data_IF_201105959531
#
_entry.id   IF_201105959531
#
_cell.length_a   1.000
_cell.length_b   1.000
_cell.length_c   1.000
_cell.angle_alpha   90.00
_cell.angle_beta   90.00
_cell.angle_gamma   90.00
#
_symmetry.space_group_name_H-M   'P 1'
#
loop_
_entity.id
_entity.type
_entity.pdbx_description
1 polymer ?
#
# COMPACT_ATOMS: atom_id res chain seq x y z
N UNK A 1 20.16 -7.91 6.59
CA UNK A 1 18.86 -6.83 6.30
C UNK A 1 19.32 -5.63 6.21
N UNK A 2 19.06 -5.19 4.92
CA UNK A 2 18.80 -3.76 4.17
C UNK A 2 17.83 -3.14 5.21
N UNK A 3 18.04 -1.57 5.83
CA UNK A 3 16.86 -0.51 5.98
C UNK A 3 15.58 -0.64 5.25
N UNK A 4 15.71 -0.93 3.89
CA UNK A 4 14.65 -1.05 2.80
C UNK A 4 14.13 -1.77 2.70
N UNK A 5 14.53 -3.28 3.25
CA UNK A 5 14.08 -4.44 2.77
C UNK A 5 12.67 -4.16 3.82
N UNK A 6 12.43 -3.77 4.77
CA UNK A 6 11.13 -3.94 6.16
C UNK A 6 10.33 -2.95 4.79
N UNK A 7 10.35 -2.10 3.94
CA UNK A 7 9.65 -1.05 3.35
C UNK A 7 9.41 -1.71 2.19
N UNK A 8 10.09 -2.68 1.46
CA UNK A 8 9.61 -3.14 0.51
C UNK A 8 8.09 -4.15 0.88
N UNK A 9 8.38 -5.23 2.08
CA UNK A 9 7.55 -5.96 2.47
C UNK A 9 6.46 -5.19 2.82
N UNK A 10 6.15 -4.06 3.35
CA UNK A 10 4.94 -3.66 3.28
C UNK A 10 4.52 -2.94 2.14
N UNK A 11 5.31 -2.36 1.18
CA UNK A 11 4.71 -2.16 -0.38
C UNK A 11 4.08 -3.70 -0.49
N UNK A 12 5.24 -4.80 -0.94
CA UNK A 12 3.77 -6.04 -1.21
C UNK A 12 2.45 -6.16 -0.84
N UNK A 13 2.56 -5.94 0.75
CA UNK A 13 1.49 -6.06 1.51
C UNK A 13 0.23 -4.94 1.31
N UNK A 14 0.43 -3.91 0.84
CA UNK A 14 -0.22 -2.83 0.24
C UNK A 14 -0.83 -3.45 -1.17
N UNK A 15 0.00 -3.75 -2.33
CA UNK A 15 -0.27 -4.16 -3.19
C UNK A 15 -1.29 -5.59 -3.31
N UNK A 16 -1.18 -6.23 -2.94
CA UNK A 16 -1.94 -7.74 -2.09
C UNK A 16 -3.02 -6.90 -1.89
N UNK A 17 -2.96 -5.93 -0.91
CA UNK A 17 -4.55 -5.99 -0.37
C UNK A 17 -5.04 -4.68 -1.71
N UNK A 18 -4.56 -4.27 -2.81
CA UNK A 18 -5.14 -3.30 -3.27
C UNK A 18 -5.68 -4.31 -4.85
N UNK A 19 -4.96 -5.11 -5.13
CA UNK A 19 -5.29 -6.07 -6.18
C UNK A 19 -6.52 -6.94 -5.66
N UNK A 20 -7.03 -6.96 -4.24
CA UNK A 20 -8.19 -7.69 -3.82
C UNK A 20 -8.94 -6.80 -3.34
N UNK A 21 -8.76 -5.73 -3.13
CA UNK A 21 -9.63 -4.81 -3.71
C UNK A 21 -10.50 -4.63 -4.87
N UNK A 22 -9.87 -4.41 -5.87
CA UNK A 22 -10.07 -4.33 -7.30
C UNK A 22 -10.74 -5.52 -7.37
N UNK A 23 -10.15 -7.34 -7.17
CA UNK A 23 -10.53 -8.14 -7.73
C UNK A 23 -12.22 -8.20 -7.12
N UNK A 24 -12.63 -7.73 -6.02
CA UNK A 24 -13.98 -7.53 -5.91
C UNK A 24 -14.84 -6.60 -6.14
N UNK A 25 -14.41 -5.67 -7.06
CA UNK A 25 -15.25 -4.73 -7.74
C UNK A 25 -15.64 -3.50 -6.42
N UNK A 26 -14.24 -2.96 -6.00
CA UNK A 26 -14.36 -1.90 -4.56
C UNK A 26 -15.51 -2.59 -3.72
N UNK A 27 -16.14 -4.10 -3.88
CA UNK A 27 -16.95 -4.55 -2.75
C UNK A 27 -16.61 -5.60 -1.69
N UNK A 28 -15.74 -4.80 -0.81
CA UNK A 28 -15.04 -5.74 0.12
C UNK A 28 -16.48 -6.18 1.27
N UNK A 29 -16.63 -7.14 1.46
CA UNK A 29 -17.74 -7.53 2.55
C UNK A 29 -17.27 -8.70 3.27
N UNK A 30 -15.47 -9.23 2.81
CA UNK A 30 -15.10 -10.57 3.82
C UNK A 30 -14.39 -9.55 5.26
N UNK A 31 -14.71 -9.74 6.44
CA UNK A 31 -13.87 -9.23 7.68
C UNK A 31 -12.37 -9.67 7.39
N UNK A 32 -12.02 -10.60 6.89
CA UNK A 32 -10.74 -11.11 7.05
C UNK A 32 -9.65 -10.16 5.78
N UNK A 33 -10.13 -9.53 5.20
CA UNK A 33 -9.87 -8.44 4.08
C UNK A 33 -9.98 -6.62 4.83
N UNK A 34 -10.70 -7.09 5.83
CA UNK A 34 -10.76 -5.47 6.11
C UNK A 34 -9.78 -5.67 7.65
N UNK A 35 -9.79 -6.75 8.56
CA UNK A 35 -8.67 -6.22 9.26
C UNK A 35 -7.07 -6.77 8.92
N UNK A 36 -7.04 -6.88 7.48
CA UNK A 36 -5.71 -6.73 6.55
C UNK A 36 -5.42 -5.07 6.61
N UNK A 37 -6.45 -4.99 5.87
CA UNK A 37 -6.37 -3.08 5.78
C UNK A 37 -6.22 -2.58 6.76
N UNK A 38 -7.02 -2.91 8.13
CA UNK A 38 -6.06 -2.19 9.21
C UNK A 38 -5.02 -2.50 9.87
N UNK A 39 -4.66 -3.70 9.42
CA UNK A 39 -3.36 -3.97 10.09
C UNK A 39 -1.70 -3.12 9.32
N UNK A 40 -2.32 -3.27 7.86
CA UNK A 40 -1.53 -2.73 7.20
C UNK A 40 -1.10 -0.95 7.27
N UNK A 41 -2.52 -0.71 7.36
CA UNK A 41 -2.57 1.24 7.63
C UNK A 41 -2.21 1.17 9.21
N UNK A 42 -1.90 0.56 10.11
CA UNK A 42 -1.28 0.61 10.88
C UNK A 42 0.22 0.77 10.97
N UNK A 43 0.58 -0.17 10.08
CA UNK A 43 1.92 -0.52 9.69
C UNK A 43 2.44 0.81 8.88
N UNK A 44 2.16 1.12 8.18
CA UNK A 44 1.78 2.33 7.55
C UNK A 44 2.05 3.80 8.13
N UNK A 45 1.33 3.44 9.63
CA UNK A 45 1.85 4.74 10.56
C UNK A 45 3.03 4.50 11.46
N UNK A 46 3.36 3.49 11.45
CA UNK A 46 4.54 3.09 12.46
C UNK A 46 5.84 3.55 11.50
N UNK A 47 5.73 3.18 10.39
CA UNK A 47 7.12 3.87 9.52
C UNK A 47 7.01 4.77 9.00
N UNK A 48 6.14 6.00 9.08
CA UNK A 48 5.98 7.11 8.57
C UNK A 48 5.70 7.53 6.65
N UNK A 49 4.94 6.16 6.77
CA UNK A 49 3.91 6.15 5.34
C UNK A 49 2.78 7.16 4.90
N UNK A 50 2.88 8.25 5.77
CA UNK A 50 1.82 8.98 6.33
C UNK A 50 0.30 8.74 5.29
N UNK A 51 0.74 9.52 3.94
CA UNK A 51 -0.22 9.14 2.52
C UNK A 51 -1.33 7.78 2.41
N UNK A 52 -0.64 6.67 2.91
CA UNK A 52 -0.47 5.30 2.63
C UNK A 52 -1.37 5.04 3.59
N UNK A 53 -1.22 5.10 4.85
CA UNK A 53 -1.73 5.13 6.62
C UNK A 53 -3.52 5.93 5.78
N UNK A 54 -3.42 6.74 5.56
CA UNK A 54 -4.55 7.94 5.55
C UNK A 54 -5.70 7.25 4.45
N UNK A 55 -5.11 7.27 3.51
CA UNK A 55 -5.60 6.37 2.34
C UNK A 55 -6.81 4.86 2.27
N UNK A 56 -5.30 3.93 2.97
CA UNK A 56 -5.82 2.52 3.18
C UNK A 56 -6.88 2.92 5.08
N UNK A 57 -7.11 4.00 5.52
CA UNK A 57 -7.81 4.30 6.90
C UNK A 57 -9.25 4.52 6.12
N UNK A 58 -9.11 5.33 5.04
CA UNK A 58 -10.18 5.97 4.23
C UNK A 58 -11.02 4.63 3.86
N UNK A 59 -10.03 4.13 2.78
CA UNK A 59 -10.56 2.83 2.49
C UNK A 59 -10.80 1.92 3.69
N UNK A 60 -10.98 1.66 4.56
CA UNK A 60 -11.48 0.91 5.80
C UNK A 60 -12.54 1.33 6.40
N UNK A 61 -12.55 2.58 6.71
CA UNK A 61 -13.99 3.04 7.21
C UNK A 61 -15.03 3.31 6.11
N UNK A 62 -14.91 3.10 4.81
CA UNK A 62 -15.67 2.95 3.72
C UNK A 62 -16.46 1.87 3.58
N UNK A 63 -15.41 1.07 3.79
CA UNK A 63 -15.85 -0.36 3.40
C UNK A 63 -16.46 -1.10 4.81
N UNK A 64 -16.46 -0.53 5.91
CA UNK A 64 -17.23 -0.86 7.58
C UNK A 64 -18.47 -0.18 7.14
N UNK A 65 -18.28 0.88 7.09
CA UNK A 65 -20.10 1.60 6.63
C UNK A 65 -20.84 0.82 5.52
N UNK A 66 -20.32 0.25 4.98
CA UNK A 66 -21.02 -0.12 4.26
C UNK A 66 -21.87 -1.99 4.26
N UNK A 67 -21.56 -2.11 5.45
CA UNK A 67 -22.01 -3.59 6.37
C UNK A 67 -23.38 -2.83 6.55
N UNK A 68 -23.38 -1.73 6.77
CA UNK A 68 -25.10 -1.53 7.36
C UNK A 68 -26.02 0.11 6.61
N UNK A 69 -25.02 0.04 5.01
CA UNK A 69 -25.72 1.01 4.07
C UNK A 69 -25.90 0.01 3.02
N UNK A 70 -27.10 0.02 2.26
CA UNK A 70 -27.84 -0.60 1.18
C UNK A 70 -27.04 0.52 -0.38
N UNK A 71 -27.61 2.08 0.21
CA UNK A 71 -26.74 2.50 -1.24
C UNK A 71 -25.45 2.71 -1.09
N UNK A 72 -24.53 2.10 -0.90
CA UNK A 72 -23.01 2.53 -0.78
C UNK A 72 -22.98 2.43 -1.82
N UNK A 73 -21.91 3.75 -2.00
CA UNK A 73 -20.70 4.07 -3.34
C UNK A 73 -19.92 4.19 -3.41
N UNK A 74 -19.19 2.99 -4.39
CA UNK A 74 -17.50 2.88 -4.38
C UNK A 74 -16.57 4.25 -4.97
N UNK A 75 -17.58 4.87 -5.61
CA UNK A 75 -16.49 5.95 -6.19
C UNK A 75 -15.83 6.92 -5.50
N UNK A 76 -16.15 6.54 -3.69
CA UNK A 76 -15.38 7.52 -3.06
C UNK A 76 -13.57 6.51 -2.93
N UNK A 77 -13.80 5.37 -2.63
CA UNK A 77 -12.81 4.25 -2.77
C UNK A 77 -12.29 4.24 -3.45
N UNK A 78 -12.84 4.78 -5.23
CA UNK A 78 -12.09 4.14 -6.40
C UNK A 78 -10.81 5.00 -6.28
N UNK A 79 -11.71 6.72 -5.71
CA UNK A 79 -10.67 7.78 -5.96
C UNK A 79 -9.28 7.51 -5.23
N UNK A 80 -9.75 6.92 -3.72
CA UNK A 80 -8.69 6.59 -2.82
C UNK A 80 -7.53 5.62 -3.92
N UNK A 81 -8.29 4.69 -3.75
CA UNK A 81 -7.38 3.60 -4.25
C UNK A 81 -6.57 3.86 -5.35
N UNK A 82 -6.53 4.75 -6.37
CA UNK A 82 -6.04 4.66 -7.71
C UNK A 82 -5.14 5.74 -6.99
N UNK A 83 -5.19 6.62 -6.22
CA UNK A 83 -4.41 7.59 -5.66
C UNK A 83 -3.65 6.91 -4.73
N UNK A 84 -3.33 5.83 -3.71
CA UNK A 84 -3.07 5.11 -3.65
C UNK A 84 -1.99 4.51 -4.15
N UNK A 85 -2.51 3.90 -5.35
CA UNK A 85 -1.55 3.18 -6.08
C UNK A 85 -0.60 3.68 -6.78
N UNK A 86 -0.66 5.19 -6.94
CA UNK A 86 0.18 5.99 -7.81
C UNK A 86 1.32 6.38 -6.80
N UNK A 87 0.73 6.67 -5.45
CA UNK A 87 1.86 7.22 -4.50
C UNK A 87 2.95 5.78 -4.63
N UNK A 88 2.20 4.34 -4.16
CA UNK A 88 2.83 3.18 -3.79
C UNK A 88 4.10 2.62 -4.89
N UNK A 89 3.66 2.87 -6.63
CA UNK A 89 4.07 2.97 -7.46
C UNK A 89 5.29 3.70 -7.43
N UNK A 90 5.34 4.95 -7.24
CA UNK A 90 6.41 6.30 -6.87
C UNK A 90 7.51 5.78 -6.11
N UNK A 91 6.82 5.35 -4.12
CA UNK A 91 7.77 5.19 -3.62
C UNK A 91 8.79 3.67 -4.23
N UNK A 92 8.13 2.85 -5.08
CA UNK A 92 8.56 1.85 -5.19
C UNK A 92 9.62 1.76 -6.49
N UNK A 93 9.41 2.79 -7.10
CA UNK A 93 10.40 3.21 -8.32
C UNK A 93 11.88 3.72 -7.59
N UNK A 94 11.58 4.88 -6.79
CA UNK A 94 12.33 5.50 -5.89
C UNK A 94 13.15 4.88 -4.95
N UNK A 95 12.92 3.77 -4.76
CA UNK A 95 13.46 2.47 -3.98
C UNK A 95 14.54 1.54 -5.04
N UNK A 96 14.04 1.06 -6.44
CA UNK A 96 14.78 0.84 -7.08
C UNK A 96 16.12 1.43 -7.68
N UNK A 97 15.57 2.55 -7.77
CA UNK A 97 16.72 3.52 -8.13
C UNK A 97 17.78 3.45 -6.74
N UNK A 98 17.59 3.82 -5.49
CA UNK A 98 18.15 3.67 -4.58
C UNK A 98 19.49 2.63 -4.64
N UNK A 99 18.36 0.94 -4.80
CA UNK A 99 18.89 0.16 -4.68
C UNK A 99 20.05 -0.23 -5.83
N UNK A 100 19.93 0.10 -7.30
CA UNK A 100 20.28 0.54 -7.92
C UNK A 100 21.88 1.08 -8.15
N UNK A 101 21.46 2.51 -7.24
CA UNK A 101 22.64 3.07 -7.53
C UNK A 101 24.19 2.29 -6.53
N UNK A 102 23.64 1.88 -4.80
CA UNK A 102 23.53 0.76 -4.17
C UNK A 102 25.00 -0.61 -4.99
N UNK A 103 24.21 -0.84 -5.98
CA UNK A 103 24.72 -2.28 -6.26
C UNK A 103 25.71 -1.06 -7.63
N UNK A 104 25.47 -0.25 -7.98
CA UNK A 104 26.37 0.55 -8.98
C UNK A 104 27.73 0.98 -8.07
N UNK A 105 27.83 1.69 -6.73
CA UNK A 105 28.92 2.06 -6.03
C UNK A 105 29.30 0.58 -5.60
N UNK A 106 29.21 -0.84 -4.86
CA UNK A 106 29.68 -1.69 -4.74
C UNK A 106 30.76 -2.41 -6.07
N UNK A 107 30.15 -2.15 -7.04
CA UNK A 107 31.03 -2.86 -8.29
C UNK A 107 32.09 -1.41 -9.23
N UNK A 108 31.71 -0.74 -8.36
CA UNK A 108 32.69 0.46 -8.63
C UNK A 108 34.16 0.35 -7.92
N UNK A 109 33.97 -0.57 -6.50
CA UNK A 109 34.97 -0.24 -5.76
C UNK A 109 36.08 -1.80 -6.08
N UNK A 110 35.63 -2.85 -6.59
CA UNK A 110 36.32 -4.17 -7.23
C UNK A 110 37.14 -4.06 -8.45
N UNK A 111 37.45 -2.70 -8.70
CA UNK A 111 37.99 -2.53 -10.10
C UNK A 111 39.10 -1.72 -9.65
N UNK A 112 40.17 -1.55 -8.40
CA UNK A 112 41.43 -1.43 -7.68
C UNK A 112 41.77 -2.53 -7.42
#
# INVERSE_FOLDING_TARGET
>A
MGKCDNLYLLIEDIEGLMESILISGFNVVNTGVLDNIKQVYENCERVGLSFAAEALKHIYKAQEKKRHDMNYNCEEIMVKYFLLNKYIEAIKDKLNIKKAKEYMEINKGETT
#
